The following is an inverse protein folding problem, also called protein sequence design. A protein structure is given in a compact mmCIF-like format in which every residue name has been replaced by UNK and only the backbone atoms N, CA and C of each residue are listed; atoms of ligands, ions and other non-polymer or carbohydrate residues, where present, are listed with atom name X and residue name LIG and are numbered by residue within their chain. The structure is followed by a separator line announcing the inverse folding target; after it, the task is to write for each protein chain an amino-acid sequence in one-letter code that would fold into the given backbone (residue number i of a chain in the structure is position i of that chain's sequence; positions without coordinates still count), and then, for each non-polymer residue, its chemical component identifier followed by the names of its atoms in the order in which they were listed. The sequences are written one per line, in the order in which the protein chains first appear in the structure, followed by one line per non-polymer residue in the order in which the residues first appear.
data_IF_942884654774
#
_entry.id   IF_942884654774
#
_cell.length_a   1.000
_cell.length_b   1.000
_cell.length_c   1.000
_cell.angle_alpha   90.00
_cell.angle_beta   90.00
_cell.angle_gamma   90.00
#
_symmetry.space_group_name_H-M   'P 1'
#
loop_
_entity.id
_entity.type
_entity.pdbx_description
1 polymer ?
#
# COMPACT_ATOMS: atom_id res chain seq x y z
N UNK A 1 2.41 -13.00 -1.56
CA UNK A 1 3.02 -14.03 -3.02
C UNK A 1 3.74 -14.97 -2.26
N UNK A 2 4.09 -16.16 -2.70
CA UNK A 2 4.53 -17.52 -2.20
C UNK A 2 3.62 -18.45 -1.01
N UNK A 3 3.28 -17.57 -0.35
CA UNK A 3 2.46 -17.99 0.91
C UNK A 3 0.96 -18.33 0.73
N UNK A 4 0.51 -19.01 -0.38
CA UNK A 4 -0.77 -19.58 -0.56
C UNK A 4 -1.65 -20.26 0.71
N UNK A 5 -0.93 -21.41 0.74
CA UNK A 5 -1.83 -22.27 1.73
C UNK A 5 -2.04 -21.79 3.50
N UNK A 6 -0.87 -20.63 3.36
CA UNK A 6 -1.49 -19.55 4.60
C UNK A 6 -1.89 -18.53 5.06
N UNK A 7 -3.05 -18.64 3.80
CA UNK A 7 -3.46 -17.21 3.63
C UNK A 7 -4.97 -17.17 4.36
N UNK A 8 -5.48 -18.33 4.84
CA UNK A 8 -6.84 -18.33 5.92
C UNK A 8 -6.19 -18.35 7.08
N UNK A 9 -5.10 -18.82 7.91
CA UNK A 9 -4.58 -18.33 9.66
C UNK A 9 -4.12 -16.82 9.07
N UNK A 10 -3.68 -16.30 8.11
CA UNK A 10 -3.80 -14.91 8.04
C UNK A 10 -4.79 -13.90 8.31
N UNK A 11 -5.64 -14.51 7.23
CA UNK A 11 -6.83 -13.49 7.31
C UNK A 11 -7.45 -13.46 8.67
N UNK A 12 -7.73 -14.56 9.34
CA UNK A 12 -7.75 -14.67 10.82
C UNK A 12 -6.88 -13.68 11.46
N UNK A 13 -5.73 -13.89 11.97
CA UNK A 13 -5.01 -13.01 12.25
C UNK A 13 -4.92 -11.55 12.30
N UNK A 14 -4.83 -11.26 10.92
CA UNK A 14 -5.23 -9.68 10.54
C UNK A 14 -6.40 -9.43 10.83
N UNK A 15 -7.08 -9.84 11.11
CA UNK A 15 -8.89 -9.42 11.67
C UNK A 15 -8.76 -8.53 12.36
N UNK A 16 -9.59 -7.12 12.12
CA UNK A 16 -9.52 -6.36 12.55
C UNK A 16 -8.17 -4.94 12.14
N UNK A 17 -7.55 -5.35 11.19
CA UNK A 17 -6.02 -4.69 10.84
C UNK A 17 -6.88 -4.32 9.34
N UNK A 18 -7.64 -4.08 8.72
CA UNK A 18 -8.14 -3.44 7.23
C UNK A 18 -7.91 -1.90 7.77
N UNK A 19 -7.00 -1.46 6.80
CA UNK A 19 -7.19 0.47 6.39
C UNK A 19 -8.52 0.40 6.03
N UNK A 20 -8.99 1.17 6.65
CA UNK A 20 -10.75 1.67 6.24
C UNK A 20 -10.52 3.13 6.48
N UNK A 21 -11.88 3.71 6.34
CA UNK A 21 -12.09 5.16 6.57
C UNK A 21 -12.43 5.59 8.12
N UNK A 22 -12.46 4.81 8.92
CA UNK A 22 -12.59 4.85 10.09
C UNK A 22 -10.85 5.23 10.82
N UNK A 23 -10.17 4.23 10.72
CA UNK A 23 -8.77 4.14 10.83
C UNK A 23 -8.14 5.57 10.16
N UNK A 24 -8.63 6.05 8.58
CA UNK A 24 -7.95 7.06 8.18
C UNK A 24 -8.29 8.30 8.75
N UNK A 25 -9.29 8.30 9.11
CA UNK A 25 -10.27 9.25 10.23
C UNK A 25 -9.15 9.65 11.23
N UNK A 26 -9.36 8.66 12.23
CA UNK A 26 -7.81 8.45 13.22
C UNK A 26 -6.72 9.42 13.02
N UNK A 27 -5.69 8.64 12.04
CA UNK A 27 -4.49 9.31 11.49
C UNK A 27 -4.70 11.10 11.56
N UNK A 28 -5.96 11.56 10.91
CA UNK A 28 -6.07 12.93 11.25
C UNK A 28 -5.86 13.33 9.45
N UNK A 29 -6.59 14.75 9.27
CA UNK A 29 -6.60 15.34 7.76
C UNK A 29 -5.50 15.04 7.29
N UNK A 30 -4.09 15.19 7.87
CA UNK A 30 -2.73 15.14 6.80
C UNK A 30 -2.22 14.16 6.66
N UNK A 31 -3.07 13.06 6.85
CA UNK A 31 -2.41 11.96 6.54
C UNK A 31 -2.69 11.28 5.09
N UNK A 32 -1.44 10.36 4.49
CA UNK A 32 -1.92 9.82 3.26
C UNK A 32 -2.01 8.66 3.00
N UNK A 33 -2.57 7.91 2.66
CA UNK A 33 -2.69 6.25 2.28
C UNK A 33 -1.60 5.51 1.39
N UNK A 34 -0.76 5.12 1.60
CA UNK A 34 0.02 4.29 0.86
C UNK A 34 0.11 2.47 0.60
N UNK A 35 0.12 2.40 -0.65
CA UNK A 35 0.20 0.70 -0.50
C UNK A 35 1.35 0.49 -1.54
N UNK A 36 2.15 -0.77 -1.33
CA UNK A 36 3.11 -1.41 -2.64
C UNK A 36 2.62 -1.57 -3.62
N UNK A 37 1.62 -2.16 -3.82
CA UNK A 37 0.54 -2.82 -4.76
C UNK A 37 0.99 -4.56 -5.44
N UNK A 38 0.40 -5.59 -5.72
CA UNK A 38 -1.14 -5.18 -5.84
C UNK A 38 -2.10 -5.16 -4.61
N UNK A 39 -2.69 -4.28 -4.58
CA UNK A 39 -3.86 -4.47 -3.52
C UNK A 39 -5.28 -5.23 -3.66
N UNK A 40 -5.71 -5.89 -2.62
CA UNK A 40 -6.78 -6.77 -2.27
C UNK A 40 -7.79 -6.15 -1.65
N UNK A 41 -8.88 -5.27 -2.06
CA UNK A 41 -9.73 -4.50 -1.86
C UNK A 41 -10.37 -5.30 -1.26
N UNK A 42 -11.03 -4.96 -0.16
CA UNK A 42 -12.01 -5.48 0.74
C UNK A 42 -11.22 -6.31 1.86
N UNK A 43 -9.48 -6.61 1.70
CA UNK A 43 -9.05 -7.49 2.67
C UNK A 43 -8.09 -6.66 3.36
N UNK A 44 -7.20 -6.14 3.01
CA UNK A 44 -5.90 -5.27 3.75
C UNK A 44 -6.55 -4.01 3.65
N UNK A 45 -7.09 -3.44 2.68
CA UNK A 45 -7.90 -2.10 2.43
C UNK A 45 -9.26 -1.95 1.94
N UNK A 46 -10.25 -0.96 2.30
CA UNK A 46 -11.57 -0.93 1.73
C UNK A 46 -11.57 -0.06 0.42
N UNK A 47 -12.16 -0.64 -0.55
CA UNK A 47 -12.04 0.37 -2.02
C UNK A 47 -12.08 1.66 -1.89
N UNK A 48 -13.08 1.97 -0.72
CA UNK A 48 -12.75 3.67 -0.31
C UNK A 48 -11.66 4.55 -0.07
N UNK A 49 -10.82 4.04 0.99
CA UNK A 49 -9.51 4.24 1.24
C UNK A 49 -8.78 3.96 -0.13
N UNK A 50 -8.84 3.11 -0.95
CA UNK A 50 -7.77 3.46 -2.04
C UNK A 50 -8.05 4.09 -3.30
N UNK A 51 -9.26 4.71 -3.31
CA UNK A 51 -9.98 5.85 -4.42
C UNK A 51 -9.91 7.17 -3.54
N UNK A 52 -9.35 7.17 -2.62
CA UNK A 52 -10.10 8.58 -1.77
C UNK A 52 -9.17 9.34 -2.54
N UNK A 53 -9.55 10.88 -2.31
CA UNK A 53 -8.32 11.82 -2.32
C UNK A 53 -6.92 12.29 -1.43
N UNK A 54 -6.68 11.27 -0.58
CA UNK A 54 -5.63 11.13 0.19
C UNK A 54 -4.56 9.88 -0.23
N UNK A 55 -5.07 9.17 -1.01
CA UNK A 55 -4.36 7.62 -1.29
C UNK A 55 -3.51 8.06 -2.39
N UNK A 56 -2.11 7.69 -2.33
CA UNK A 56 -1.40 8.09 -3.12
C UNK A 56 -0.31 6.89 -3.67
N UNK A 57 -1.42 6.01 -3.79
CA UNK A 57 -0.90 4.67 -4.29
C UNK A 57 -0.29 4.48 -5.47
N UNK A 58 -0.91 5.22 -6.52
CA UNK A 58 -0.55 5.42 -8.07
C UNK A 58 1.02 6.63 -8.00
N UNK A 59 1.12 7.28 -7.30
CA UNK A 59 2.16 8.64 -7.21
C UNK A 59 3.38 8.03 -6.51
N UNK A 60 3.26 6.68 -5.65
CA UNK A 60 4.04 5.68 -5.10
C UNK A 60 4.49 4.87 -5.81
N UNK A 61 3.41 3.94 -6.78
CA UNK A 61 4.46 2.59 -7.30
C UNK A 61 4.80 3.78 -8.82
N UNK A 62 4.67 5.07 -9.86
CA UNK A 62 5.55 6.11 -10.29
C UNK A 62 6.97 6.03 -9.73
N UNK A 63 6.73 6.14 -8.62
CA UNK A 63 8.61 6.48 -7.92
C UNK A 63 8.74 5.71 -7.94
N UNK A 64 8.60 4.48 -7.90
CA UNK A 64 9.63 3.05 -8.30
C UNK A 64 10.57 3.29 -9.14
N UNK A 65 9.88 3.66 -10.29
CA UNK A 65 10.96 4.08 -11.39
C UNK A 65 12.23 4.92 -11.09
N UNK A 66 11.49 5.91 -10.71
CA UNK A 66 12.55 7.28 -10.12
C UNK A 66 13.85 6.69 -9.47
N UNK A 67 13.32 6.16 -8.28
CA UNK A 67 13.98 5.41 -7.50
C UNK A 67 15.14 4.37 -8.00
N UNK A 68 15.04 3.44 -8.54
CA UNK A 68 15.86 2.59 -9.30
C UNK A 68 16.57 3.15 -10.54
N UNK A 69 16.07 4.22 -10.96
CA UNK A 69 17.02 5.11 -11.79
C UNK A 69 18.21 5.16 -10.98
N UNK A 70 17.67 5.93 -10.46
CA UNK A 70 18.50 6.37 -9.12
C UNK A 70 19.39 5.52 -8.96
N UNK A 71 19.19 4.70 -8.26
CA UNK A 71 20.41 3.58 -7.97
C UNK A 71 21.04 3.13 -9.41
N UNK A 72 20.66 2.81 -10.16
CA UNK A 72 21.25 2.80 -11.54
C UNK A 72 22.52 3.63 -11.72
N UNK A 73 22.31 4.46 -11.62
CA UNK A 73 23.01 5.83 -12.03
C UNK A 73 24.32 6.06 -11.24
N UNK A 74 24.14 6.09 -9.59
CA UNK A 74 24.45 5.90 -8.62
C UNK A 74 25.78 4.58 -8.62
N UNK A 75 25.41 3.54 -9.03
CA UNK A 75 26.21 2.34 -9.13
C UNK A 75 26.86 2.15 -10.68
N UNK A 76 26.10 2.73 -11.57
CA UNK A 76 26.69 2.34 -12.90
C UNK A 76 26.91 3.28 -13.93
N UNK A 77 26.27 5.10 -13.37
CA UNK A 77 26.45 5.80 -13.75
C UNK A 77 28.04 6.59 -13.99
N UNK A 78 28.72 6.41 -14.78
CA UNK A 78 30.31 7.48 -14.54
C UNK A 78 30.17 9.18 -14.96
#
# INVERSE_FOLDING_TARGET
MGQKDEAEYRLKAFQGFQVDEALMKLAGPKAYFMHCLPAERGVEVTNGVVEAPYSIVFPQAENRMHAQNAIMLHLLGF
#
